data_IF_001871585012
#
_entry.id   IF_001871585012
#
_cell.length_a   1.000
_cell.length_b   1.000
_cell.length_c   1.000
_cell.angle_alpha   90.00
_cell.angle_beta   90.00
_cell.angle_gamma   90.00
#
_symmetry.space_group_name_H-M   'P 1'
#
loop_
_entity.id
_entity.type
_entity.pdbx_description
1 polymer ?
#
# COMPACT_ATOMS: atom_id res chain seq x y z
N UNK A 1 7.20 -1.50 -17.80
CA UNK A 1 6.14 -2.21 -16.94
C UNK A 1 6.30 -1.01 -15.66
N UNK A 2 7.50 -0.76 -14.96
CA UNK A 2 7.38 0.36 -13.70
C UNK A 2 6.57 1.80 -14.10
N UNK A 3 6.54 1.80 -15.53
CA UNK A 3 5.66 3.03 -15.63
C UNK A 3 4.26 2.92 -15.76
N UNK A 4 3.90 2.08 -16.55
CA UNK A 4 2.65 1.20 -16.52
C UNK A 4 2.08 0.66 -15.01
N UNK A 5 2.33 0.76 -13.74
CA UNK A 5 2.17 0.65 -12.48
C UNK A 5 2.00 1.60 -11.51
N UNK A 6 2.97 2.81 -11.63
CA UNK A 6 3.63 4.07 -10.84
C UNK A 6 2.30 5.00 -12.07
N UNK A 7 2.10 5.25 -13.64
CA UNK A 7 1.53 5.67 -14.45
C UNK A 7 0.13 6.44 -13.50
N UNK A 8 -0.60 5.94 -13.67
CA UNK A 8 -1.96 6.12 -12.81
C UNK A 8 -1.65 7.28 -11.28
N UNK A 9 -0.52 6.73 -11.17
CA UNK A 9 -0.61 7.17 -9.57
C UNK A 9 -0.09 8.83 -9.75
N UNK A 10 1.02 8.61 -10.12
CA UNK A 10 2.19 9.73 -10.54
C UNK A 10 1.29 11.16 -11.50
N UNK A 11 0.26 10.51 -12.49
CA UNK A 11 -0.72 11.49 -12.86
C UNK A 11 -1.84 12.24 -12.01
N UNK A 12 -2.05 11.34 -11.10
CA UNK A 12 -3.14 11.83 -10.16
C UNK A 12 -2.26 12.69 -9.20
N UNK A 13 -0.93 12.84 -8.77
CA UNK A 13 -0.45 13.10 -7.57
C UNK A 13 -0.25 14.94 -8.72
N UNK A 14 0.26 14.87 -9.76
CA UNK A 14 0.64 15.77 -10.93
C UNK A 14 -0.78 16.78 -11.03
N UNK A 15 -1.98 15.90 -10.84
CA UNK A 15 -3.12 16.62 -11.07
C UNK A 15 -3.78 17.51 -9.90
N UNK A 16 -3.11 17.01 -8.68
CA UNK A 16 -3.13 17.59 -7.29
C UNK A 16 -4.37 17.03 -6.75
N UNK A 17 -4.50 16.63 -5.24
CA UNK A 17 -5.65 16.33 -4.59
C UNK A 17 -6.99 17.09 -4.77
N UNK A 18 -8.14 16.85 -4.75
CA UNK A 18 -8.79 17.33 -4.86
C UNK A 18 -9.60 17.69 -2.98
N UNK A 19 -9.81 19.28 -3.06
CA UNK A 19 -10.07 19.73 -1.77
C UNK A 19 -11.21 19.41 -1.02
N UNK A 20 -11.52 18.38 -0.09
CA UNK A 20 -12.70 18.48 0.60
C UNK A 20 -13.26 19.48 1.17
N UNK A 21 -13.97 19.89 0.74
CA UNK A 21 -14.74 21.61 1.01
C UNK A 21 -16.01 21.68 1.02
N UNK A 22 -16.30 21.93 2.32
CA UNK A 22 -17.90 21.76 2.61
C UNK A 22 -18.80 20.26 2.77
N UNK A 23 -19.03 19.80 1.47
CA UNK A 23 -19.63 18.40 2.08
C UNK A 23 -18.70 17.43 1.40
N UNK A 24 -18.66 16.02 2.02
CA UNK A 24 -18.29 14.77 1.45
C UNK A 24 -18.94 14.58 0.35
N UNK A 25 -18.58 14.47 -1.08
CA UNK A 25 -19.15 14.12 -1.73
C UNK A 25 -18.15 13.47 -3.30
N UNK A 26 -17.10 12.32 -2.66
CA UNK A 26 -15.64 11.92 -3.63
C UNK A 26 -16.55 10.49 -3.75
N UNK A 27 -16.11 10.20 -5.00
CA UNK A 27 -16.53 8.90 -5.70
C UNK A 27 -14.76 7.85 -5.15
N UNK A 28 -15.30 6.77 -4.84
CA UNK A 28 -14.51 5.60 -4.98
C UNK A 28 -13.24 5.89 -6.03
N UNK A 29 -12.14 6.20 -5.50
CA UNK A 29 -10.52 6.37 -6.77
C UNK A 29 -9.94 7.34 -6.72
N UNK A 30 -11.00 8.68 -6.06
CA UNK A 30 -10.92 10.04 -5.79
C UNK A 30 -9.44 10.02 -5.12
N UNK A 31 -8.92 11.37 -5.48
CA UNK A 31 -7.53 11.63 -4.55
C UNK A 31 -8.01 12.71 -4.10
N UNK A 32 -8.04 12.46 -2.96
CA UNK A 32 -8.09 14.04 -2.11
C UNK A 32 -7.40 14.44 -1.09
N UNK A 33 -7.71 15.65 -0.41
CA UNK A 33 -6.80 16.39 0.10
C UNK A 33 -8.39 17.26 1.77
N UNK A 34 -8.04 16.95 2.44
CA UNK A 34 -8.31 17.67 3.91
C UNK A 34 -7.47 17.70 4.86
N UNK A 35 -8.08 19.21 5.41
CA UNK A 35 -7.78 19.59 6.51
C UNK A 35 -8.38 19.32 8.06
N UNK A 36 -8.04 18.24 9.01
CA UNK A 36 -8.63 17.47 9.96
C UNK A 36 -8.46 18.26 11.05
N UNK A 37 -9.64 18.92 11.71
CA UNK A 37 -9.88 19.70 13.08
C UNK A 37 -10.14 19.25 13.96
N UNK A 38 -10.93 18.29 13.78
CA UNK A 38 -12.01 17.36 14.74
C UNK A 38 -12.02 16.16 14.09
N UNK A 39 -11.45 15.23 15.62
CA UNK A 39 -11.87 13.68 15.38
C UNK A 39 -12.55 12.98 16.43
N UNK A 40 -14.10 12.89 16.35
CA UNK A 40 -15.30 12.36 16.99
C UNK A 40 -14.86 10.93 17.63
N UNK A 41 -14.51 10.06 16.72
CA UNK A 41 -14.15 9.08 17.57
C UNK A 41 -13.35 8.18 17.09
N UNK A 42 -12.15 7.54 17.63
CA UNK A 42 -11.07 6.45 17.10
C UNK A 42 -11.73 5.28 17.23
N UNK A 43 -11.31 4.01 16.75
CA UNK A 43 -11.00 2.65 16.45
C UNK A 43 -10.13 2.09 15.54
N UNK A 44 -9.98 0.92 16.67
CA UNK A 44 -8.67 -0.04 15.92
C UNK A 44 -9.23 -0.89 14.08
N UNK A 45 -8.22 -1.44 13.31
CA UNK A 45 -8.55 -1.56 12.93
C UNK A 45 -9.51 -3.02 12.76
N UNK A 46 -11.06 -3.96 12.87
CA UNK A 46 -11.26 -4.80 12.87
C UNK A 46 -10.79 -5.63 12.21
N UNK A 47 -9.59 -5.57 11.09
CA UNK A 47 -9.08 -6.68 10.92
C UNK A 47 -8.31 -6.76 11.06
N UNK A 48 -6.94 -6.68 12.11
CA UNK A 48 -6.17 -6.58 13.18
C UNK A 48 -4.91 -6.19 12.24
N UNK A 49 -4.92 -4.79 11.90
CA UNK A 49 -3.75 -3.78 11.33
C UNK A 49 -3.21 -2.91 12.50
N UNK A 50 -2.00 -2.47 12.65
CA UNK A 50 -1.62 -1.34 12.95
C UNK A 50 -2.10 -0.14 12.78
N UNK A 51 -3.19 0.05 11.73
CA UNK A 51 -3.82 1.33 11.26
C UNK A 51 -5.23 1.69 12.19
N UNK A 52 -5.44 2.61 12.33
CA UNK A 52 -6.58 2.97 12.70
C UNK A 52 -7.79 4.14 12.34
N UNK A 53 -8.82 4.00 12.65
CA UNK A 53 -9.63 4.68 12.12
C UNK A 53 -9.93 5.99 12.77
N UNK A 54 -10.54 6.87 11.87
CA UNK A 54 -10.84 8.27 12.91
C UNK A 54 -11.85 8.41 12.27
N UNK A 55 -13.09 9.22 12.79
CA UNK A 55 -14.39 9.85 12.74
C UNK A 55 -13.93 11.46 12.41
N UNK A 56 -14.57 11.61 11.01
CA UNK A 56 -14.13 13.34 10.77
C UNK A 56 -15.64 13.93 10.36
N UNK A 57 -15.95 14.95 11.56
CA UNK A 57 -17.34 15.55 10.71
C UNK A 57 -17.04 16.43 9.26
N UNK A 58 -17.56 16.20 8.66
CA UNK A 58 -17.25 16.67 7.12
C UNK A 58 -18.97 17.26 6.36
N UNK A 59 -19.25 18.25 6.45
CA UNK A 59 -20.17 19.26 5.85
C UNK A 59 -21.75 18.08 6.18
N UNK A 60 -21.87 18.00 7.96
CA UNK A 60 -22.82 16.80 8.59
C UNK A 60 -22.56 15.89 8.23
N UNK A 61 -21.88 14.80 7.04
CA UNK A 61 -21.36 13.36 7.38
C UNK A 61 -20.43 13.23 8.07
N UNK A 62 -20.76 12.50 8.53
CA UNK A 62 -19.20 11.36 9.43
C UNK A 62 -18.28 10.47 8.36
N UNK A 63 -17.70 10.68 7.95
CA UNK A 63 -16.52 10.08 7.07
C UNK A 63 -15.27 9.59 8.04
N UNK A 64 -15.23 8.18 7.97
CA UNK A 64 -14.36 7.16 8.48
C UNK A 64 -12.80 7.27 7.59
N UNK A 65 -11.66 8.16 8.36
CA UNK A 65 -10.12 8.10 8.31
C UNK A 65 -9.46 7.03 8.12
N UNK A 66 -9.40 5.95 7.35
CA UNK A 66 -7.94 4.97 7.69
C UNK A 66 -6.55 5.63 7.85
N UNK A 67 -6.10 5.33 9.31
CA UNK A 67 -4.31 5.87 9.22
C UNK A 67 -3.94 5.12 9.35
N UNK A 68 -2.90 5.01 8.55
CA UNK A 68 -1.13 4.56 8.85
C UNK A 68 -0.89 5.08 10.43
N UNK A 69 -0.30 3.58 10.55
CA UNK A 69 0.34 3.78 12.19
C UNK A 69 1.60 4.73 12.29
N UNK A 70 1.94 5.55 11.63
CA UNK A 70 2.50 6.77 11.57
C UNK A 70 1.91 7.73 12.35
N UNK A 71 0.53 8.10 12.02
CA UNK A 71 -0.36 9.09 12.38
C UNK A 71 -1.10 8.59 13.65
N UNK A 72 -0.79 7.47 14.42
CA UNK A 72 -1.53 7.59 16.01
C UNK A 72 -1.13 8.69 16.89
N UNK A 73 -0.28 9.06 16.78
CA UNK A 73 0.06 10.35 17.60
C UNK A 73 -0.63 11.27 17.16
N UNK A 74 -0.41 11.75 16.25
CA UNK A 74 -1.16 12.99 15.63
C UNK A 74 -3.09 12.73 15.73
N UNK A 75 -3.18 11.52 15.06
CA UNK A 75 -4.45 11.09 15.64
C UNK A 75 -5.36 11.39 16.83
N UNK A 76 -4.44 10.70 17.69
CA UNK A 76 -4.69 11.17 18.94
C UNK A 76 -4.93 12.15 20.10
N UNK A 77 -3.92 13.06 19.42
CA UNK A 77 -3.75 14.54 20.35
C UNK A 77 -5.06 15.30 18.99
N UNK A 78 -4.93 15.32 18.55
CA UNK A 78 -6.39 15.59 17.42
C UNK A 78 -7.82 15.42 18.14
N UNK A 79 -7.91 14.01 18.64
CA UNK A 79 -9.16 13.21 19.44
C UNK A 79 -9.26 13.95 20.85
N UNK A 80 -8.05 13.80 21.72
CA UNK A 80 -7.89 14.19 22.84
C UNK A 80 -8.50 16.06 23.00
N UNK A 81 -7.68 16.41 21.83
CA UNK A 81 -8.02 17.88 21.66
C UNK A 81 -9.80 18.05 21.56
N UNK A 82 -10.04 17.40 20.31
CA UNK A 82 -11.78 17.41 20.22
C UNK A 82 -12.76 16.91 21.51
N UNK A 83 -12.34 16.08 22.30
CA UNK A 83 -13.14 15.71 23.28
C UNK A 83 -12.80 16.95 24.46
N UNK A 84 -11.72 17.73 24.85
CA UNK A 84 -11.52 19.12 25.34
C UNK A 84 -12.34 19.88 25.06
N UNK A 85 -12.58 20.14 24.07
CA UNK A 85 -13.78 21.60 23.25
C UNK A 85 -15.10 20.80 23.53
N UNK A 86 -15.02 19.62 23.31
CA UNK A 86 -16.51 19.49 23.49
C UNK A 86 -16.89 19.48 24.87
N UNK A 87 -16.10 18.96 25.72
CA UNK A 87 -16.33 19.38 27.14
C UNK A 87 -15.99 21.05 27.97
N UNK A 88 -16.32 21.64 26.82
CA UNK A 88 -15.93 23.19 27.02
C UNK A 88 -15.08 23.71 27.52
N UNK A 89 -13.96 23.63 27.42
CA UNK A 89 -12.77 23.57 27.80
C UNK A 89 -11.86 24.67 26.61
N UNK A 90 -11.30 25.96 26.84
CA UNK A 90 -10.73 26.08 25.65
C UNK A 90 -8.99 25.76 25.20
N UNK A 91 -9.52 25.56 23.41
CA UNK A 91 -8.28 24.83 23.13
C UNK A 91 -7.77 25.87 21.73
N UNK A 92 -6.85 25.46 22.04
CA UNK A 92 -6.26 26.71 20.62
C UNK A 92 -6.44 25.58 19.28
N UNK A 93 -7.08 27.06 18.18
CA UNK A 93 -7.25 25.74 17.06
C UNK A 93 -6.29 25.80 16.23
N UNK A 94 -4.78 26.05 16.40
CA UNK A 94 -3.62 26.09 15.82
C UNK A 94 -2.87 24.57 15.42
N UNK A 95 -3.90 23.07 16.25
CA UNK A 95 -3.82 21.70 16.25
C UNK A 95 -4.71 21.24 14.56
N UNK A 96 -4.36 21.59 13.24
CA UNK A 96 -4.97 20.59 12.62
C UNK A 96 -3.86 19.32 11.91
N UNK A 97 -4.16 18.96 11.26
CA UNK A 97 -3.29 17.46 10.38
C UNK A 97 -4.12 17.62 9.19
N UNK A 98 -3.12 18.10 8.34
CA UNK A 98 -3.34 17.95 6.49
C UNK A 98 -3.30 16.49 5.90
N UNK A 99 -3.63 15.74 5.62
CA UNK A 99 -3.70 14.49 4.62
C UNK A 99 -4.24 14.46 3.25
N UNK A 100 -3.26 13.80 3.07
CA UNK A 100 -4.41 13.33 1.88
C UNK A 100 -3.86 11.88 1.16
N UNK A 101 -5.31 11.97 0.72
CA UNK A 101 -5.52 10.23 0.51
C UNK A 101 -6.53 9.72 -0.77
N UNK A 102 -6.55 8.49 -0.70
CA UNK A 102 -7.99 8.21 -1.61
C UNK A 102 -9.03 7.42 -1.07
N UNK A 103 -10.29 7.89 -1.70
CA UNK A 103 -11.84 7.25 -1.30
C UNK A 103 -11.77 5.96 -1.94
N UNK A 104 -12.16 5.04 -0.65
CA UNK A 104 -12.24 3.82 -1.19
C UNK A 104 -13.96 3.45 -1.10
N UNK A 105 -14.39 2.35 -1.23
CA UNK A 105 -15.54 1.76 -0.50
C UNK A 105 -15.13 1.23 0.86
N UNK A 106 -16.28 1.40 1.42
CA UNK A 106 -16.19 1.16 3.31
C UNK A 106 -16.01 -0.71 3.19
N UNK A 107 -15.11 -0.95 3.75
CA UNK A 107 -15.31 -2.60 4.30
C UNK A 107 -16.66 -2.89 5.20
N UNK A 108 -17.29 -4.04 5.03
CA UNK A 108 -18.58 -4.42 6.31
C UNK A 108 -17.98 -4.24 7.42
N UNK A 109 -17.24 -4.72 8.00
CA UNK A 109 -16.79 -4.70 9.52
C UNK A 109 -16.18 -3.11 9.94
N UNK A 110 -15.79 -2.28 8.95
CA UNK A 110 -15.30 -1.12 9.50
C UNK A 110 -16.90 -0.09 9.70
N UNK A 111 -18.02 -0.52 8.49
CA UNK A 111 -19.43 0.15 8.48
C UNK A 111 -19.99 -0.07 9.56
N UNK A 112 -19.84 -1.84 9.83
CA UNK A 112 -20.93 -2.22 11.59
C UNK A 112 -20.41 -1.53 12.56
N UNK A 113 -19.08 -1.46 12.73
CA UNK A 113 -18.16 -0.59 13.66
C UNK A 113 -18.34 0.55 14.14
N UNK A 114 -18.97 1.59 13.02
CA UNK A 114 -19.46 2.82 12.55
C UNK A 114 -20.75 3.01 12.79
N UNK A 115 -21.68 2.25 12.48
CA UNK A 115 -22.66 1.91 12.42
C UNK A 115 -23.06 1.52 13.55
N UNK A 116 -22.65 0.66 14.50
CA UNK A 116 -22.51 0.74 16.35
C UNK A 116 -22.70 1.85 17.05
N UNK A 117 -21.43 2.22 16.68
CA UNK A 117 -20.64 3.41 17.17
C UNK A 117 -21.70 5.17 16.92
N UNK A 118 -22.25 5.10 15.97
CA UNK A 118 -23.24 6.26 15.35
C UNK A 118 -24.70 5.81 16.16
N UNK A 119 -24.82 4.60 16.43
CA UNK A 119 -26.32 4.20 17.32
C UNK A 119 -26.25 4.75 18.39
N UNK A 120 -25.28 4.31 19.08
CA UNK A 120 -25.00 4.72 20.80
C UNK A 120 -24.93 6.10 20.89
N UNK A 121 -24.36 7.06 19.83
CA UNK A 121 -24.07 7.93 20.40
C UNK A 121 -24.70 9.00 19.59
N UNK A 122 -26.10 8.92 18.94
CA UNK A 122 -26.81 9.53 18.22
C UNK A 122 -27.04 10.68 18.79
N UNK A 123 -27.86 10.81 20.01
CA UNK A 123 -28.63 12.28 20.75
C UNK A 123 -26.94 12.59 21.02
N UNK A 124 -26.39 11.88 21.34
CA UNK A 124 -24.67 13.03 21.99
C UNK A 124 -23.94 13.56 20.71
N UNK A 125 -24.30 13.24 19.23
CA UNK A 125 -24.20 13.91 17.92
C UNK A 125 -24.99 14.71 17.57
N UNK A 126 -26.31 14.63 17.23
CA UNK A 126 -27.27 15.77 17.23
C UNK A 126 -26.81 16.70 18.66
N UNK A 127 -26.95 16.62 19.62
CA UNK A 127 -26.65 17.85 20.74
C UNK A 127 -24.96 18.94 20.36
N UNK A 128 -23.80 17.97 19.75
CA UNK A 128 -23.46 18.83 19.59
C UNK A 128 -22.90 19.26 18.00
N UNK A 129 -24.37 19.03 17.33
CA UNK A 129 -24.63 19.90 15.77
C UNK A 129 -23.78 19.13 14.72
N UNK A 130 -22.92 17.73 15.03
CA UNK A 130 -22.35 16.88 14.85
C UNK A 130 -22.73 16.43 13.21
N UNK A 131 -24.40 16.07 13.98
CA UNK A 131 -25.09 15.88 12.63
C UNK A 131 -26.77 16.31 13.10
N UNK A 132 -27.82 16.48 11.66
CA UNK A 132 -29.02 17.06 12.03
C UNK A 132 -29.92 16.08 12.41
N UNK A 133 -31.20 16.40 11.93
CA UNK A 133 -32.26 15.77 12.87
C UNK A 133 -32.98 14.50 12.21
N UNK A 134 -32.40 14.27 11.41
CA UNK A 134 -32.65 12.73 10.63
C UNK A 134 -32.25 11.58 11.21
N UNK A 135 -33.10 10.76 11.34
CA UNK A 135 -33.29 9.22 12.20
C UNK A 135 -32.47 8.78 11.30
N UNK A 136 -32.31 8.97 9.65
CA UNK A 136 -31.38 7.60 8.78
C UNK A 136 -30.06 8.03 9.30
N UNK A 137 -29.55 7.11 9.44
CA UNK A 137 -27.48 6.93 9.62
C UNK A 137 -27.58 7.33 7.89
N UNK A 138 -28.24 6.69 6.61
CA UNK A 138 -27.49 7.31 5.28
C UNK A 138 -27.42 7.97 5.35
N UNK A 139 -28.00 8.76 5.82
CA UNK A 139 -27.75 10.47 5.89
C UNK A 139 -26.41 11.07 6.02
N UNK A 140 -26.15 10.44 7.50
CA UNK A 140 -24.85 11.04 7.80
C UNK A 140 -23.67 10.32 7.46
N UNK A 141 -23.95 8.29 7.20
CA UNK A 141 -22.82 7.29 6.78
C UNK A 141 -22.71 7.35 5.63
N UNK A 142 -21.80 7.14 5.16
CA UNK A 142 -20.90 7.49 3.87
C UNK A 142 -20.90 6.11 3.16
N UNK A 143 -20.80 5.53 2.43
CA UNK A 143 -20.35 4.34 2.31
C UNK A 143 -19.08 4.09 1.75
N UNK A 144 -18.17 5.14 1.70
CA UNK A 144 -16.68 5.42 1.11
C UNK A 144 -15.96 5.59 2.58
N UNK A 145 -14.69 5.47 2.91
CA UNK A 145 -13.79 5.75 3.64
C UNK A 145 -12.39 6.49 2.90
N UNK A 146 -11.84 7.35 3.37
CA UNK A 146 -10.87 7.91 3.20
C UNK A 146 -9.54 6.96 3.82
N UNK A 147 -8.54 6.43 2.58
CA UNK A 147 -7.07 5.72 2.86
C UNK A 147 -6.14 6.65 2.72
N UNK A 148 -5.38 7.09 4.12
CA UNK A 148 -4.79 8.11 4.50
C UNK A 148 -3.01 7.83 3.50
N UNK A 149 -2.51 8.84 3.07
CA UNK A 149 -1.17 8.46 2.41
C UNK A 149 -1.20 7.43 1.47
N UNK A 150 -2.39 7.29 0.58
CA UNK A 150 -2.28 6.02 -0.60
C UNK A 150 -2.44 7.21 -2.00
N UNK A 151 -2.21 6.54 -2.79
CA UNK A 151 -3.02 7.31 -4.72
C UNK A 151 -3.05 5.94 -5.02
N UNK A 152 -4.50 5.68 -5.50
CA UNK A 152 -4.91 4.57 -5.50
C UNK A 152 -5.28 3.52 -4.52
N UNK A 153 -4.27 2.66 -4.75
CA UNK A 153 -3.95 1.08 -3.70
C UNK A 153 -2.39 1.34 -3.35
N UNK A 154 -2.11 2.05 -3.93
CA UNK A 154 -0.54 1.95 -3.52
C UNK A 154 0.19 3.18 -2.33
N UNK A 155 0.85 3.23 -1.14
CA UNK A 155 1.29 3.85 -0.51
C UNK A 155 2.24 5.64 -1.19
N UNK A 156 1.61 6.56 -0.95
CA UNK A 156 2.06 7.69 -1.48
C UNK A 156 3.67 7.76 -1.87
N UNK A 157 4.10 7.26 -0.67
CA UNK A 157 5.57 7.46 -0.64
C UNK A 157 6.13 6.20 -1.89
N UNK A 158 5.43 5.25 -1.80
CA UNK A 158 6.47 4.40 -2.73
C UNK A 158 6.19 4.71 -4.29
N UNK A 159 4.54 5.57 -5.08
CA UNK A 159 4.78 6.40 -5.71
C UNK A 159 5.74 7.36 -6.44
N UNK A 160 6.14 8.17 -5.29
CA UNK A 160 7.17 9.43 -4.91
C UNK A 160 8.51 8.88 -5.62
N UNK A 161 8.77 8.25 -4.97
CA UNK A 161 10.05 6.89 -4.74
C UNK A 161 10.06 6.41 -6.01
N UNK A 162 9.64 5.95 -6.75
CA UNK A 162 9.33 5.25 -7.69
C UNK A 162 9.41 6.13 -9.42
N UNK A 163 8.78 7.48 -9.03
CA UNK A 163 8.76 8.67 -9.75
C UNK A 163 10.64 9.00 -9.81
N UNK A 164 10.56 9.12 -8.45
CA UNK A 164 12.41 10.09 -8.79
C UNK A 164 13.51 9.06 -9.55
N UNK A 165 13.28 7.57 -9.53
CA UNK A 165 13.73 6.63 -9.96
C UNK A 165 13.79 6.66 -11.42
N UNK A 166 12.16 7.06 -11.64
CA UNK A 166 12.05 6.72 -13.46
C UNK A 166 12.60 8.01 -13.63
N UNK A 167 13.11 9.37 -13.03
CA UNK A 167 13.49 10.58 -13.81
C UNK A 167 14.25 10.32 -14.04
N UNK A 168 15.45 9.57 -13.26
CA UNK A 168 16.49 9.52 -13.27
C UNK A 168 17.10 8.85 -14.10
N UNK A 169 16.47 7.07 -14.16
CA UNK A 169 16.51 6.30 -15.29
C UNK A 169 16.78 7.14 -16.97
N UNK A 170 15.77 7.65 -17.18
CA UNK A 170 14.87 8.79 -18.15
C UNK A 170 16.36 9.74 -18.54
N UNK A 171 16.73 10.41 -17.54
CA UNK A 171 18.29 11.49 -17.21
C UNK A 171 19.25 10.51 -17.94
N UNK A 172 19.87 9.64 -17.60
CA UNK A 172 20.98 8.47 -17.50
C UNK A 172 20.24 8.00 -18.77
N UNK A 173 19.50 7.58 -19.88
CA UNK A 173 19.45 7.24 -20.75
C UNK A 173 19.44 8.60 -21.80
N UNK A 174 19.29 9.30 -21.78
CA UNK A 174 19.17 10.55 -22.65
C UNK A 174 21.29 11.07 -22.45
N UNK A 175 21.64 11.23 -21.40
CA UNK A 175 23.16 11.04 -21.43
C UNK A 175 23.73 9.90 -22.12
N UNK A 176 23.11 8.40 -22.20
CA UNK A 176 24.23 7.90 -22.73
C UNK A 176 23.70 7.83 -24.55
N UNK A 177 22.21 8.38 -24.96
CA UNK A 177 22.38 8.91 -26.13
C UNK A 177 23.13 9.67 -26.90
N UNK A 178 22.97 10.97 -26.27
CA UNK A 178 23.77 11.83 -26.15
C UNK A 178 25.10 11.19 -26.55
N UNK A 179 25.46 10.43 -25.64
CA UNK A 179 26.99 10.07 -25.45
C UNK A 179 27.53 8.85 -27.46
N UNK A 180 26.44 8.77 -27.38
CA UNK A 180 26.15 7.57 -28.60
C UNK A 180 26.20 8.71 -29.66
N UNK A 181 25.09 9.76 -30.15
CA UNK A 181 25.05 10.82 -30.83
C UNK A 181 26.46 11.17 -31.18
N UNK A 182 26.60 11.62 -30.15
CA UNK A 182 28.43 13.02 -30.15
C UNK A 182 29.65 11.60 -30.81
N UNK A 183 29.40 10.49 -31.11
CA UNK A 183 30.31 10.08 -31.46
C UNK A 183 31.67 9.34 -30.20
N UNK A 184 30.72 9.65 -29.48
CA UNK A 184 32.19 9.55 -27.94
C UNK A 184 32.49 8.14 -27.22
N UNK A 185 31.29 6.78 -27.80
CA UNK A 185 31.83 5.85 -27.49
C UNK A 185 32.85 5.55 -28.36
N UNK A 186 34.27 5.42 -28.03
CA UNK A 186 35.21 5.38 -28.67
C UNK A 186 35.12 3.02 -28.48
N UNK A 187 34.85 2.71 -29.67
CA UNK A 187 34.51 1.14 -29.68
C UNK A 187 35.92 0.56 -29.24
N UNK A 188 35.68 -0.18 -27.66
CA UNK A 188 37.17 -0.76 -27.78
C UNK A 188 37.48 -1.59 -28.51
N UNK A 189 38.29 -1.39 -29.44
CA UNK A 189 38.92 -2.08 -30.69
C UNK A 189 39.07 -3.47 -30.45
N UNK A 190 38.15 -4.62 -30.27
CA UNK A 190 37.96 -5.96 -30.16
C UNK A 190 39.29 -6.14 -30.85
N UNK A 191 40.12 -6.85 -29.55
CA UNK A 191 41.15 -7.67 -30.15
C UNK A 191 41.53 -8.01 -31.30
N UNK A 192 41.84 -7.65 -32.30
CA UNK A 192 42.19 -8.25 -33.79
C UNK A 192 42.60 -9.53 -33.53
N UNK A 193 41.72 -10.57 -33.46
CA UNK A 193 42.10 -11.99 -33.69
C UNK A 193 41.98 -12.37 -34.69
N UNK A 194 43.39 -11.87 -35.04
CA UNK A 194 44.20 -12.90 -36.68
C UNK A 194 44.01 -14.15 -36.45
N UNK A 195 42.94 -14.91 -36.83
CA UNK A 195 42.98 -15.86 -37.16
C UNK A 195 43.70 -16.70 -37.85
N UNK A 196 44.85 -17.05 -37.57
CA UNK A 196 46.07 -17.57 -38.38
C UNK A 196 45.36 -19.07 -38.46
N UNK A 197 45.39 -18.83 -40.11
CA UNK A 197 44.70 -19.93 -40.49
C UNK A 197 45.87 -21.53 -40.55
N UNK A 198 46.33 -21.78 -39.40
CA UNK A 198 46.86 -23.06 -39.72
C UNK A 198 46.76 -24.05 -40.42
N UNK A 199 47.48 -23.86 -41.74
CA UNK A 199 47.12 -24.75 -42.59
C UNK A 199 47.15 -26.39 -42.07
N UNK A 200 46.34 -27.08 -42.24
CA UNK A 200 46.00 -28.34 -42.08
C UNK A 200 46.19 -28.71 -43.14
N UNK A 201 47.56 -29.43 -43.71
CA UNK A 201 47.58 -30.28 -44.37
C UNK A 201 47.62 -31.66 -43.79
N UNK A 202 46.41 -32.72 -44.70
CA UNK A 202 46.18 -34.10 -43.83
C UNK A 202 47.14 -34.66 -44.50
N UNK A 203 48.34 -35.21 -43.48
CA UNK A 203 49.45 -36.05 -43.60
C UNK A 203 48.33 -37.39 -43.34
N UNK A 204 48.34 -38.10 -45.01
CA UNK A 204 47.72 -39.26 -44.83
C UNK A 204 48.88 -40.58 -44.27
N UNK A 205 48.91 -40.53 -42.79
CA UNK A 205 49.66 -42.20 -42.61
C UNK A 205 48.49 -42.74 -41.56
N UNK A 206 48.50 -44.41 -42.49
CA UNK A 206 48.13 -45.82 -41.60
C UNK A 206 47.35 -45.76 -40.29
N UNK A 207 46.43 -46.50 -41.12
CA UNK A 207 45.65 -47.03 -39.85
C UNK A 207 46.40 -48.31 -39.58
N UNK A 208 46.46 -49.08 -38.04
CA UNK A 208 45.53 -50.51 -38.08
C UNK A 208 44.34 -50.39 -37.10
N UNK A 209 43.55 -51.03 -37.36
CA UNK A 209 42.34 -51.92 -36.75
C UNK A 209 42.21 -52.05 -35.43
N UNK A 210 40.97 -52.32 -35.19
CA UNK A 210 40.39 -53.40 -34.08
C UNK A 210 40.85 -53.33 -32.29
N UNK A 211 39.74 -52.90 -31.83
CA UNK A 211 39.13 -53.69 -30.78
C UNK A 211 38.08 -52.82 -30.02
N UNK A 212 36.84 -53.79 -29.77
CA UNK A 212 35.74 -53.95 -28.86
C UNK A 212 35.34 -52.56 -27.56
N UNK A 213 34.34 -52.06 -27.80
CA UNK A 213 32.78 -51.61 -27.24
C UNK A 213 33.37 -52.68 -25.54
N UNK A 214 32.69 -51.85 -24.30
CA UNK A 214 31.38 -52.06 -24.29
C UNK A 214 30.81 -50.59 -23.79
N UNK A 215 29.45 -50.81 -23.74
CA UNK A 215 28.40 -50.70 -23.68
C UNK A 215 28.34 -49.74 -21.97
N UNK A 216 28.02 -48.55 -21.53
CA UNK A 216 27.58 -48.65 -20.78
C UNK A 216 26.27 -47.71 -20.46
N UNK A 217 24.96 -48.12 -20.25
CA UNK A 217 24.20 -47.42 -19.79
C UNK A 217 23.70 -46.06 -18.82
N UNK A 218 23.21 -44.89 -18.66
CA UNK A 218 22.70 -44.06 -18.16
C UNK A 218 21.85 -45.18 -17.24
N UNK A 219 22.79 -44.52 -15.69
CA UNK A 219 21.52 -44.76 -14.62
C UNK A 219 20.88 -43.39 -13.86
N UNK A 220 19.78 -43.62 -14.10
CA UNK A 220 18.66 -43.06 -13.15
C UNK A 220 19.27 -41.76 -11.64
N UNK A 221 18.24 -40.86 -12.23
CA UNK A 221 18.23 -40.05 -11.06
C UNK A 221 17.17 -40.67 -9.86
N UNK A 222 17.39 -39.77 -8.70
CA UNK A 222 16.59 -39.90 -7.79
C UNK A 222 15.58 -38.44 -7.52
N UNK A 223 14.21 -38.70 -7.38
CA UNK A 223 13.52 -37.89 -7.10
C UNK A 223 13.82 -37.66 -5.75
N UNK A 224 13.87 -36.35 -4.98
CA UNK A 224 13.74 -36.42 -3.99
C UNK A 224 11.93 -35.59 -3.61
N UNK A 225 10.95 -35.96 -2.88
CA UNK A 225 9.62 -35.46 -2.43
C UNK A 225 9.91 -34.84 -0.73
N UNK A 226 9.73 -33.68 -0.68
CA UNK A 226 9.62 -33.18 0.56
C UNK A 226 8.35 -34.30 1.25
N UNK A 227 8.54 -34.76 2.44
CA UNK A 227 7.37 -34.97 3.37
C UNK A 227 6.29 -33.67 4.15
N UNK A 228 5.58 -33.79 3.82
CA UNK A 228 4.27 -33.03 4.79
C UNK A 228 4.71 -33.48 5.80
N UNK A 229 5.01 -32.66 6.63
CA UNK A 229 4.41 -33.53 8.23
C UNK A 229 3.35 -32.36 8.46
N UNK A 230 2.32 -33.20 9.02
CA UNK A 230 0.61 -32.53 9.76
C UNK A 230 1.03 -32.39 10.83
N UNK A 231 0.78 -31.55 11.27
CA UNK A 231 0.87 -30.98 13.03
C UNK A 231 -0.65 -30.75 13.27
N UNK A 232 -1.06 -31.94 14.04
CA UNK A 232 -2.87 -32.06 14.82
C UNK A 232 -2.22 -30.51 15.69
N UNK A 233 -3.82 -29.83 16.27
CA UNK A 233 -4.05 -29.39 17.12
C UNK A 233 -3.92 -29.34 18.69
N UNK A 234 -3.30 -29.98 19.65
CA UNK A 234 -3.27 -30.04 20.86
C UNK A 234 -5.07 -29.75 21.69
N UNK A 235 -6.09 -30.13 22.25
CA UNK A 235 -7.15 -30.24 22.91
C UNK A 235 -6.48 -30.14 24.45
N UNK A 236 -6.65 -28.86 24.71
CA UNK A 236 -6.74 -28.87 26.12
C UNK A 236 -8.05 -27.90 26.90
N UNK A 237 -8.36 -29.19 27.27
CA UNK A 237 -9.53 -29.10 28.37
C UNK A 237 -9.89 -27.77 29.55
N UNK A 238 -10.95 -27.74 29.58
CA UNK A 238 -11.69 -27.74 30.69
C UNK A 238 -11.35 -27.57 31.90
N UNK A 239 -11.64 -26.19 32.72
CA UNK A 239 -11.57 -26.25 33.99
C UNK A 239 -12.62 -25.31 34.77
N UNK A 240 -14.15 -25.63 34.54
CA UNK A 240 -14.73 -25.18 35.66
C UNK A 240 -14.16 -25.17 36.91
N UNK A 241 -14.36 -23.91 37.89
CA UNK A 241 -14.87 -23.49 38.96
C UNK A 241 -15.86 -22.52 39.46
N UNK A 242 -15.97 -23.06 39.84
CA UNK A 242 -17.65 -21.83 40.76
C UNK A 242 -17.18 -21.78 42.48
N UNK A 243 -16.78 -20.54 43.15
CA UNK A 243 -17.62 -20.82 44.30
C UNK A 243 -18.47 -19.24 43.98
N UNK A 244 -19.47 -20.15 44.80
CA UNK A 244 -20.48 -19.40 46.06
C UNK A 244 -20.35 -18.43 46.58
N UNK A 245 -20.29 -17.21 46.72
CA UNK A 245 -20.64 -16.60 48.28
C UNK A 245 -21.46 -14.90 47.98
#
# INVERSE_FOLDING_TARGET
MLLAVSGFGVFRIARGAQEIAGTFNADPGTFVQHDIVFILNTFSDPNGGSAQYGVVPIGGKLVAFRFPARWNASVKTIADATTSVLSGQSYSVDSFIRVTGTVKTMPEAVSSALYDWYTENHAYLQQIGAIGDSEDAADYLPDEIVRVDTVGSIPQGWVEGLTVAAVACLIYAIVVLIRILCGKYEQEKLPDITFELVDMTPETEDAPEADAAPETEPETEPETEPETETAQPEKSEETEDTPDA
#
